data_IF_567259714589
#
_entry.id   IF_567259714589
#
_cell.length_a   1.000
_cell.length_b   1.000
_cell.length_c   1.000
_cell.angle_alpha   90.00
_cell.angle_beta   90.00
_cell.angle_gamma   90.00
#
_symmetry.space_group_name_H-M   'P 1'
#
loop_
_entity.id
_entity.type
_entity.pdbx_description
1 polymer ?
#
# COMPACT_ATOMS: atom_id res chain seq x y z
N UNK A 1 4.61 21.16 4.37
CA UNK A 1 5.24 20.67 2.82
C UNK A 1 6.34 19.56 3.15
N UNK A 2 6.54 19.42 4.04
CA UNK A 2 8.49 19.55 4.71
C UNK A 2 8.38 18.28 5.56
N UNK A 3 7.56 17.82 5.70
CA UNK A 3 7.88 16.53 6.76
C UNK A 3 8.18 15.20 6.44
N UNK A 4 9.53 14.66 6.54
CA UNK A 4 10.03 13.11 6.61
C UNK A 4 9.29 12.25 6.96
N UNK A 5 7.94 12.24 6.84
CA UNK A 5 7.54 11.19 7.69
C UNK A 5 6.31 10.12 6.59
N UNK A 6 7.21 8.88 6.98
CA UNK A 6 6.52 7.94 6.08
C UNK A 6 5.30 6.89 6.70
N UNK A 7 4.08 7.10 6.04
CA UNK A 7 2.88 6.59 6.62
C UNK A 7 2.59 5.11 5.58
N UNK A 8 1.90 4.08 6.23
CA UNK A 8 1.63 3.36 5.13
C UNK A 8 0.61 1.95 6.19
N UNK A 9 0.76 1.30 5.65
CA UNK A 9 -0.45 -0.33 5.58
C UNK A 9 -0.37 -1.56 5.20
N UNK A 10 -0.23 -2.63 5.93
CA UNK A 10 -0.42 -3.66 5.38
C UNK A 10 -1.82 -4.49 5.27
N UNK A 11 -2.38 -4.80 4.14
CA UNK A 11 -3.60 -5.71 4.05
C UNK A 11 -3.24 -7.19 3.28
N UNK A 12 -3.75 -7.93 4.54
CA UNK A 12 -3.25 -9.34 3.93
C UNK A 12 -4.25 -10.08 2.97
N UNK A 13 -5.01 -9.16 2.15
CA UNK A 13 -6.14 -9.40 0.89
C UNK A 13 -5.81 -8.19 0.24
N UNK A 14 -6.28 -9.12 -0.66
CA UNK A 14 -5.88 -8.63 -2.32
C UNK A 14 -7.38 -7.13 -2.49
N UNK A 15 -6.31 -5.77 -2.91
CA UNK A 15 -7.41 -4.86 -2.79
C UNK A 15 -8.20 -4.96 -4.32
N UNK A 16 -9.44 -5.40 -3.62
CA UNK A 16 -10.43 -5.77 -5.43
C UNK A 16 -11.35 -4.41 -5.34
N UNK A 17 -11.18 -3.49 -6.35
CA UNK A 17 -11.85 -2.60 -6.60
C UNK A 17 -13.41 -2.79 -6.98
N UNK A 18 -13.78 -4.34 -6.86
CA UNK A 18 -14.95 -4.81 -7.81
C UNK A 18 -16.26 -4.99 -6.60
N UNK A 19 -15.81 -4.45 -4.83
CA UNK A 19 -17.04 -4.97 -4.61
C UNK A 19 -17.40 -3.67 -4.38
N UNK A 20 -18.71 -3.67 -4.40
CA UNK A 20 -19.94 -2.37 -3.96
C UNK A 20 -19.67 -1.39 -3.16
N UNK A 21 -19.83 -0.04 -3.09
CA UNK A 21 -19.78 0.79 -2.27
C UNK A 21 -19.72 0.54 -0.74
N UNK A 22 -18.71 1.09 -0.29
CA UNK A 22 -18.24 0.29 1.42
C UNK A 22 -18.21 -0.94 2.01
N UNK A 23 -17.25 -1.28 1.01
CA UNK A 23 -17.29 -2.95 1.36
C UNK A 23 -15.69 -2.84 2.51
N UNK A 24 -16.36 -3.39 3.74
CA UNK A 24 -15.18 -3.68 4.75
C UNK A 24 -15.06 -4.77 4.87
N UNK A 25 -13.93 -4.78 4.82
CA UNK A 25 -12.91 -6.61 4.92
C UNK A 25 -12.87 -6.64 6.22
N UNK A 26 -12.90 -7.53 6.92
CA UNK A 26 -12.49 -8.36 8.34
C UNK A 26 -11.23 -8.76 8.17
N UNK A 27 -9.85 -7.83 8.95
CA UNK A 27 -8.66 -8.74 8.47
C UNK A 27 -8.24 -8.49 9.86
N UNK A 28 -7.76 -9.28 10.68
CA UNK A 28 -7.33 -8.93 12.00
C UNK A 28 -5.81 -9.02 12.04
N UNK A 29 -5.38 -9.11 10.82
CA UNK A 29 -3.81 -8.70 10.01
C UNK A 29 -3.60 -7.46 9.37
N UNK A 30 -4.50 -6.56 9.59
CA UNK A 30 -4.37 -5.26 9.02
C UNK A 30 -3.85 -4.79 9.73
N UNK A 31 -2.86 -3.48 9.82
CA UNK A 31 -2.14 -3.08 10.84
C UNK A 31 -1.59 -1.36 9.61
N UNK A 32 -1.60 -0.34 10.30
CA UNK A 32 -1.34 0.88 9.84
C UNK A 32 -0.20 1.38 10.30
N UNK A 33 1.02 1.76 10.36
CA UNK A 33 2.37 2.38 10.62
C UNK A 33 2.82 4.18 10.23
N UNK A 34 3.57 4.29 11.18
CA UNK A 34 4.39 5.73 10.68
C UNK A 34 5.89 5.40 10.99
N UNK A 35 6.73 6.12 10.31
CA UNK A 35 7.95 6.59 10.71
C UNK A 35 8.39 7.74 10.21
N UNK A 36 9.17 8.58 11.20
CA UNK A 36 9.68 10.04 11.25
C UNK A 36 10.92 9.72 10.76
N UNK A 37 11.15 10.08 9.93
CA UNK A 37 12.94 10.26 9.31
C UNK A 37 13.36 10.78 9.70
N UNK A 38 13.91 11.54 11.47
CA UNK A 38 14.44 12.49 11.49
C UNK A 38 16.23 12.47 11.43
N UNK A 39 16.75 10.75 11.34
CA UNK A 39 17.99 10.41 10.72
C UNK A 39 18.09 9.00 10.65
N UNK A 40 18.40 8.61 9.54
CA UNK A 40 18.51 7.68 8.49
C UNK A 40 18.62 6.26 9.31
N UNK A 41 19.21 6.28 10.28
CA UNK A 41 19.68 5.06 11.70
C UNK A 41 18.84 5.06 12.59
N UNK A 42 17.74 5.08 12.72
CA UNK A 42 16.73 5.29 14.32
C UNK A 42 15.47 4.56 13.17
N UNK A 43 15.08 3.18 13.57
CA UNK A 43 14.13 2.79 13.35
C UNK A 43 13.56 2.83 14.63
N UNK A 44 13.48 3.41 15.17
CA UNK A 44 13.52 3.95 17.11
C UNK A 44 11.92 4.43 16.95
N UNK A 45 12.30 5.31 15.75
CA UNK A 45 10.66 5.98 15.86
C UNK A 45 9.14 6.08 14.78
N UNK A 46 8.95 4.43 15.35
CA UNK A 46 7.80 4.01 14.44
C UNK A 46 6.71 3.54 15.43
N UNK A 47 5.44 4.28 14.59
CA UNK A 47 4.66 3.54 15.30
C UNK A 47 3.88 2.49 14.81
N UNK A 48 3.18 1.47 15.17
CA UNK A 48 2.78 0.14 14.73
C UNK A 48 1.41 0.04 15.37
N UNK A 49 0.54 0.13 14.89
CA UNK A 49 -1.20 0.42 15.13
C UNK A 49 -1.88 -1.09 14.53
N UNK A 50 -2.09 -1.77 15.31
CA UNK A 50 -3.32 -3.39 15.10
C UNK A 50 -4.79 -2.95 14.96
N UNK A 51 -5.26 -3.43 14.13
CA UNK A 51 -6.69 -3.46 14.37
C UNK A 51 -7.20 -3.31 15.63
N UNK A 52 -7.94 -2.53 16.43
CA UNK A 52 -8.65 -2.92 17.67
C UNK A 52 -10.54 -3.38 17.39
N UNK A 53 -10.81 -3.06 16.39
CA UNK A 53 -12.06 -3.16 15.84
C UNK A 53 -12.60 -3.86 14.82
N UNK A 54 -12.39 -5.35 14.36
CA UNK A 54 -12.47 -5.93 13.45
C UNK A 54 -13.49 -5.88 12.28
N UNK A 55 -14.30 -5.05 12.32
CA UNK A 55 -15.19 -5.11 11.79
C UNK A 55 -14.99 -3.93 10.53
N UNK A 56 -14.16 -3.31 10.10
CA UNK A 56 -14.33 -1.55 9.74
C UNK A 56 -12.14 -1.99 9.38
N UNK A 57 -11.53 -2.69 9.18
CA UNK A 57 -10.27 -2.84 8.97
C UNK A 57 -9.48 -2.13 7.63
N UNK A 58 -10.38 -2.07 6.46
CA UNK A 58 -10.38 -1.64 5.02
C UNK A 58 -11.92 -0.52 4.83
N UNK A 59 -11.58 0.02 4.19
CA UNK A 59 -12.58 1.43 3.51
C UNK A 59 -12.21 1.31 1.67
N UNK A 60 -13.29 0.85 1.15
CA UNK A 60 -13.44 1.04 -0.18
C UNK A 60 -14.13 1.97 -0.73
N UNK A 61 -13.53 3.17 -1.49
CA UNK A 61 -14.70 3.52 -1.95
C UNK A 61 -14.26 4.56 -3.23
N UNK A 62 -14.18 4.85 -4.41
CA UNK A 62 -14.17 5.22 -5.58
C UNK A 62 -13.59 6.98 -5.84
N UNK A 63 -14.10 7.76 -4.34
CA UNK A 63 -13.57 9.11 -4.43
C UNK A 63 -12.27 8.68 -3.61
N UNK A 64 -11.92 8.33 -3.02
CA UNK A 64 -10.62 7.99 -2.30
C UNK A 64 -9.54 6.87 -2.81
N UNK A 65 -8.17 7.03 -3.02
CA UNK A 65 -7.37 6.27 -2.65
C UNK A 65 -7.26 4.94 -1.91
N UNK A 66 -6.49 3.88 -1.71
CA UNK A 66 -6.53 3.33 -0.37
C UNK A 66 -6.72 3.75 0.60
N UNK A 67 -7.44 3.14 1.85
CA UNK A 67 -8.20 3.66 3.01
C UNK A 67 -8.09 2.59 3.38
N UNK A 68 -7.02 2.97 4.75
CA UNK A 68 -7.20 1.36 6.22
C UNK A 68 -8.76 2.29 6.89
N UNK A 69 -8.80 3.10 6.96
CA UNK A 69 -9.91 3.47 8.08
C UNK A 69 -9.81 4.12 9.20
N UNK A 70 -7.66 3.80 9.25
CA UNK A 70 -7.15 5.07 10.66
C UNK A 70 -6.46 5.75 9.32
N UNK A 71 -5.99 5.54 8.12
CA UNK A 71 -5.17 6.41 7.25
C UNK A 71 -6.34 6.27 6.14
N UNK A 72 -6.03 7.17 5.00
CA UNK A 72 -6.93 7.73 4.16
C UNK A 72 -6.23 7.99 2.65
N UNK A 73 -6.13 7.93 1.54
CA UNK A 73 -5.48 8.65 0.57
C UNK A 73 -7.10 9.35 -0.03
N UNK A 74 -6.89 10.69 0.15
CA UNK A 74 -8.36 11.48 -0.54
C UNK A 74 -7.73 12.92 -0.89
N UNK A 75 -8.52 13.57 -2.18
CA UNK A 75 -8.23 14.85 -2.87
C UNK A 75 -7.74 14.47 -4.28
N UNK A 76 -8.12 15.70 -4.39
CA UNK A 76 -8.42 15.21 -6.00
C UNK A 76 -7.37 15.91 -7.04
N UNK A 77 -6.23 16.52 -6.15
CA UNK A 77 -4.65 17.36 -6.76
C UNK A 77 -3.19 16.18 -5.76
N UNK A 78 -3.32 14.97 -6.02
CA UNK A 78 -1.98 14.24 -5.31
C UNK A 78 -2.22 14.24 -3.96
N UNK A 79 -4.23 13.58 -3.54
CA UNK A 79 -4.41 13.45 -2.37
C UNK A 79 -4.04 14.64 -1.46
N UNK A 80 -4.12 15.88 -1.64
CA UNK A 80 -3.78 17.18 -0.89
C UNK A 80 -4.72 17.03 0.08
N UNK A 81 -5.84 15.95 0.68
CA UNK A 81 -6.99 15.99 1.24
C UNK A 81 -6.56 14.86 2.66
N UNK A 82 -5.97 14.06 2.27
CA UNK A 82 -5.43 12.88 2.64
C UNK A 82 -5.74 13.46 4.14
N UNK A 83 -5.88 12.39 5.19
CA UNK A 83 -5.87 12.12 6.72
C UNK A 83 -5.35 11.20 7.28
N UNK A 84 -4.95 11.20 8.55
CA UNK A 84 -4.99 9.78 9.59
C UNK A 84 -6.10 10.05 10.97
N UNK A 85 -7.04 9.31 10.94
CA UNK A 85 -7.86 9.61 12.16
C UNK A 85 -8.14 8.52 12.81
N UNK A 86 -7.92 8.35 14.17
CA UNK A 86 -8.76 6.71 14.73
C UNK A 86 -9.98 7.03 15.43
N UNK A 87 -10.65 6.45 14.49
CA UNK A 87 -12.28 5.94 15.13
C UNK A 87 -12.24 4.70 16.00
N UNK A 88 -11.28 4.59 16.83
CA UNK A 88 -11.16 3.61 17.28
C UNK A 88 -11.17 1.90 16.63
N UNK A 89 -10.79 2.38 15.34
CA UNK A 89 -10.56 1.03 14.73
C UNK A 89 -9.65 0.39 14.69
N UNK A 90 -8.36 0.95 15.34
CA UNK A 90 -6.68 0.94 15.65
C UNK A 90 -6.58 1.14 16.71
N UNK A 91 -5.72 0.59 17.59
CA UNK A 91 -4.85 0.43 19.05
C UNK A 91 -4.45 2.12 19.24
N UNK A 92 -4.14 2.44 18.31
CA UNK A 92 -2.99 3.49 18.19
C UNK A 92 -3.63 4.80 17.20
N UNK A 93 -3.25 6.47 17.40
CA UNK A 93 -2.92 6.99 16.40
C UNK A 93 -1.78 7.14 15.71
N UNK A 94 -0.92 6.90 14.81
CA UNK A 94 -0.08 7.05 14.16
C UNK A 94 0.72 8.40 13.37
N UNK A 95 -0.31 9.43 13.64
CA UNK A 95 0.04 10.87 13.85
C UNK A 95 -0.08 11.35 14.75
N UNK A 96 0.24 12.62 15.11
CA UNK A 96 0.55 13.57 16.30
C UNK A 96 -0.86 14.69 16.00
N UNK A 97 -1.30 14.58 15.29
CA UNK A 97 -2.20 15.72 14.54
C UNK A 97 -3.66 14.96 13.65
N UNK A 98 -4.81 15.22 13.35
CA UNK A 98 -5.47 14.57 12.59
C UNK A 98 -5.53 15.38 11.14
N UNK A 99 -5.31 16.11 11.53
CA UNK A 99 -4.75 17.81 9.88
C UNK A 99 -4.95 16.48 8.54
N UNK A 100 -5.33 17.42 7.62
CA UNK A 100 -4.95 17.01 6.80
C UNK A 100 -3.95 17.09 5.95
N UNK A 101 -3.45 16.20 5.12
CA UNK A 101 -2.22 16.38 4.38
C UNK A 101 -2.11 16.29 3.36
N UNK A 102 -1.11 16.70 1.95
CA UNK A 102 -0.80 15.94 1.12
C UNK A 102 0.36 15.26 0.49
N UNK A 103 0.28 14.32 -0.20
CA UNK A 103 1.20 13.35 -0.57
C UNK A 103 2.17 13.52 -1.59
N UNK A 104 3.39 13.58 -1.30
CA UNK A 104 4.41 13.85 -2.41
C UNK A 104 4.36 12.36 -3.50
N UNK A 105 4.62 11.02 -2.65
CA UNK A 105 4.76 10.18 -3.52
C UNK A 105 3.85 8.93 -2.87
N UNK A 106 3.23 7.62 -3.14
CA UNK A 106 2.68 6.62 -2.28
C UNK A 106 3.14 5.37 -3.55
N UNK A 107 3.58 4.42 -3.03
CA UNK A 107 4.02 3.26 -3.26
C UNK A 107 2.95 2.24 -2.84
N UNK A 108 3.15 0.55 -3.59
CA UNK A 108 2.08 -0.18 -3.07
C UNK A 108 3.31 -1.69 -3.33
N UNK A 109 3.56 -2.83 -2.87
CA UNK A 109 4.22 -3.80 -2.72
C UNK A 109 3.38 -4.69 -2.45
N UNK A 110 3.44 -5.99 -3.78
CA UNK A 110 2.38 -7.05 -2.74
C UNK A 110 3.96 -8.27 -2.66
N UNK A 111 3.47 -8.99 -1.35
CA UNK A 111 4.52 -9.95 -0.84
C UNK A 111 3.48 -11.11 -1.51
N UNK A 112 4.77 -11.90 -2.19
CA UNK A 112 4.38 -13.31 -2.56
C UNK A 112 5.37 -14.11 -1.69
N UNK A 113 4.45 -15.39 -1.74
CA UNK A 113 5.12 -16.24 -1.05
C UNK A 113 5.51 -16.83 -2.17
N UNK A 114 7.24 -17.20 -1.66
CA UNK A 114 8.17 -17.72 -2.62
C UNK A 114 7.85 -19.19 -2.57
N UNK A 115 7.54 -19.54 -3.99
CA UNK A 115 6.86 -21.07 -3.69
C UNK A 115 8.17 -22.13 -3.41
N UNK A 116 8.13 -22.26 -2.20
CA UNK A 116 9.28 -23.67 -1.88
C UNK A 116 9.39 -24.86 -3.27
N UNK A 117 10.38 -24.95 -3.21
CA UNK A 117 10.75 -26.10 -4.55
C UNK A 117 9.90 -27.62 -4.53
N UNK A 118 8.93 -27.22 -4.35
CA UNK A 118 8.21 -28.43 -4.83
C UNK A 118 6.97 -28.43 -5.67
N UNK A 119 7.10 -27.21 -6.52
CA UNK A 119 6.46 -27.23 -7.94
C UNK A 119 7.28 -27.50 -8.59
N UNK A 120 6.61 -28.23 -10.22
CA UNK A 120 7.85 -28.31 -10.98
C UNK A 120 8.60 -27.03 -11.73
N UNK A 121 9.62 -27.40 -11.79
CA UNK A 121 11.03 -26.17 -11.86
C UNK A 121 10.33 -25.22 -13.40
N UNK A 122 9.48 -25.94 -14.43
CA UNK A 122 9.29 -25.26 -15.45
C UNK A 122 8.14 -24.05 -15.22
N UNK A 123 7.38 -24.35 -14.27
CA UNK A 123 6.05 -23.65 -14.11
C UNK A 123 6.62 -21.99 -13.70
N UNK A 124 7.20 -22.18 -12.23
CA UNK A 124 7.99 -20.90 -12.04
C UNK A 124 8.97 -20.59 -12.76
N UNK A 125 9.58 -20.77 -13.82
CA UNK A 125 10.27 -20.43 -14.79
C UNK A 125 9.63 -19.93 -15.82
N UNK A 126 8.62 -20.06 -16.17
CA UNK A 126 7.26 -19.86 -17.55
C UNK A 126 6.80 -18.37 -16.69
N UNK A 127 6.41 -18.53 -15.64
CA UNK A 127 5.71 -17.21 -14.68
C UNK A 127 6.33 -16.42 -14.67
N UNK A 128 7.82 -16.41 -14.18
CA UNK A 128 9.10 -15.04 -13.97
C UNK A 128 9.07 -14.52 -15.46
N UNK A 129 9.51 -15.71 -16.35
CA UNK A 129 9.08 -15.10 -17.54
C UNK A 129 7.97 -14.13 -18.39
N UNK A 130 6.47 -14.56 -18.47
CA UNK A 130 5.66 -14.02 -18.56
C UNK A 130 5.69 -12.51 -17.78
N UNK A 131 6.01 -12.27 -16.39
CA UNK A 131 6.04 -11.20 -15.74
C UNK A 131 7.36 -10.25 -16.31
N UNK A 132 8.40 -10.71 -16.67
CA UNK A 132 9.18 -10.11 -17.22
C UNK A 132 9.12 -9.60 -18.56
N UNK A 133 8.39 -10.16 -19.79
CA UNK A 133 7.45 -9.60 -20.45
C UNK A 133 6.71 -8.64 -20.35
N UNK A 134 5.98 -8.75 -19.55
CA UNK A 134 4.87 -8.19 -18.80
C UNK A 134 5.40 -6.65 -18.28
N UNK A 135 6.67 -6.30 -17.70
CA UNK A 135 7.09 -5.35 -17.37
C UNK A 135 7.59 -4.52 -18.66
N UNK A 136 8.68 -5.62 -19.61
CA UNK A 136 9.30 -4.65 -20.37
C UNK A 136 8.06 -3.96 -21.45
N UNK A 137 6.98 -4.92 -21.77
CA UNK A 137 5.63 -4.70 -22.68
C UNK A 137 5.15 -2.86 -22.13
N UNK A 138 4.85 -2.72 -20.35
CA UNK A 138 4.77 -1.33 -19.81
C UNK A 138 5.36 -0.37 -19.69
N UNK A 139 7.22 -1.32 -19.78
CA UNK A 139 8.10 0.38 -19.88
C UNK A 139 8.26 0.49 -21.80
N UNK A 140 7.72 -0.26 -22.42
CA UNK A 140 7.84 0.59 -23.76
C UNK A 140 6.90 1.13 -24.02
N UNK A 141 5.34 0.95 -23.11
CA UNK A 141 4.38 1.56 -23.76
C UNK A 141 4.56 2.84 -23.25
N UNK A 142 5.45 2.90 -21.77
CA UNK A 142 5.81 4.62 -21.25
C UNK A 142 6.81 5.11 -22.36
N UNK A 143 7.77 4.48 -22.50
CA UNK A 143 8.53 5.10 -23.72
C UNK A 143 8.07 5.53 -24.56
N UNK A 144 6.66 5.19 -25.39
CA UNK A 144 5.96 5.51 -26.61
C UNK A 144 5.28 6.48 -26.49
N UNK A 145 4.96 7.05 -24.73
CA UNK A 145 3.44 7.96 -24.86
C UNK A 145 2.42 7.39 -24.78
N UNK A 146 1.69 6.30 -24.73
CA UNK A 146 0.70 5.42 -25.21
C UNK A 146 -0.36 4.79 -23.83
N UNK A 147 -0.16 5.54 -22.73
CA UNK A 147 -0.98 5.18 -21.72
C UNK A 147 -2.04 6.04 -21.21
N UNK A 148 -3.28 5.76 -21.82
CA UNK A 148 -4.36 5.49 -20.99
C UNK A 148 -4.22 5.17 -18.93
N UNK A 149 -4.31 6.16 -18.42
CA UNK A 149 -4.40 5.80 -16.95
C UNK A 149 -4.99 4.70 -16.57
N UNK A 150 -4.31 3.59 -16.60
CA UNK A 150 -4.29 2.40 -15.73
C UNK A 150 -3.52 2.40 -14.39
N UNK A 151 -3.97 2.45 -13.52
CA UNK A 151 -3.18 2.58 -12.10
C UNK A 151 -1.60 1.49 -12.04
N UNK A 152 -0.69 2.22 -11.78
CA UNK A 152 0.49 1.94 -11.81
C UNK A 152 0.83 0.89 -10.80
N UNK A 153 0.54 0.01 -11.01
CA UNK A 153 1.54 -1.67 -10.57
C UNK A 153 2.78 -1.17 -10.11
N UNK A 154 3.51 -0.33 -9.32
CA UNK A 154 5.05 -0.53 -9.26
C UNK A 154 5.47 -1.77 -8.76
N UNK A 155 6.39 -2.13 -9.24
CA UNK A 155 6.93 -3.23 -8.19
C UNK A 155 8.59 -2.79 -8.02
N UNK A 156 8.76 -2.85 -6.86
CA UNK A 156 10.20 -2.46 -6.26
C UNK A 156 10.64 -3.91 -6.02
N UNK A 157 11.88 -4.74 -6.68
CA UNK A 157 12.19 -6.13 -6.43
C UNK A 157 13.13 -6.03 -5.02
N UNK A 158 13.16 -6.50 -4.08
CA UNK A 158 13.87 -6.25 -2.28
C UNK A 158 14.87 -8.32 -2.78
N UNK A 159 15.76 -8.07 -3.28
CA UNK A 159 16.72 -9.31 -3.25
C UNK A 159 17.84 -9.46 -1.96
N UNK A 160 16.65 -10.07 -1.17
CA UNK A 160 17.58 -10.26 0.15
C UNK A 160 17.90 -12.09 0.15
N UNK A 161 19.35 -12.13 -0.25
CA UNK A 161 19.73 -13.01 0.07
C UNK A 161 20.69 -13.74 1.24
N UNK A 162 19.85 -14.61 1.84
CA UNK A 162 20.58 -15.18 3.02
C UNK A 162 19.68 -16.40 3.09
#
# INVERSE_FOLDING_TARGET
KDSDEILGGYNPTIWDSFTDYGATENTEDCFIFSFKSNDSTDIANYILSRVESKNFAIFNNSNYGPSFNGLALSGNNYYDESYCKNFSYYEKQIRETEDKFSVEEYEVFQIMKGYSKTGKPDDAQKELARRKETKLQKELKWQEGSIELESIKGSIEIVDNY
#
